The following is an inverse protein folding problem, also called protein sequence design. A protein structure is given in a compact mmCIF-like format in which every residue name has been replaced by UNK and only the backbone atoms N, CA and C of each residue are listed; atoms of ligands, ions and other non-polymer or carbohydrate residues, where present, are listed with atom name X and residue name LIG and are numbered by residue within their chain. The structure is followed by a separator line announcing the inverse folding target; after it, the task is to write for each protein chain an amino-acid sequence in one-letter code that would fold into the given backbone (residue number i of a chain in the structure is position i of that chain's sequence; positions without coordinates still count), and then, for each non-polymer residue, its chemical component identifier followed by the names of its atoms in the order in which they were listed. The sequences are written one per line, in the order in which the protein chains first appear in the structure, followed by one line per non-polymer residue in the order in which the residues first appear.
data_IF_994486338623
#
_entry.id   IF_994486338623
#
_cell.length_a   1.000
_cell.length_b   1.000
_cell.length_c   1.000
_cell.angle_alpha   90.00
_cell.angle_beta   90.00
_cell.angle_gamma   90.00
#
_symmetry.space_group_name_H-M   'P 1'
#
loop_
_entity.id
_entity.type
_entity.pdbx_description
1 polymer ?
#
# COMPACT_ATOMS: atom_id res chain seq x y z
N UNK A 1 7.22 -23.08 17.91
CA UNK A 1 5.82 -22.83 17.30
C UNK A 1 5.52 -23.09 15.90
N UNK A 2 5.91 -24.30 15.18
CA UNK A 2 5.69 -24.56 13.72
C UNK A 2 5.17 -25.92 13.19
N UNK A 3 5.75 -26.75 14.29
CA UNK A 3 5.13 -28.36 14.07
C UNK A 3 3.60 -28.27 14.64
N UNK A 4 3.12 -27.40 15.22
CA UNK A 4 1.53 -27.11 15.62
C UNK A 4 0.61 -26.51 14.71
N UNK A 5 1.31 -26.06 13.53
CA UNK A 5 0.07 -25.28 12.66
C UNK A 5 0.15 -26.25 11.62
N UNK A 6 1.05 -27.78 10.95
CA UNK A 6 1.46 -28.48 10.07
C UNK A 6 0.42 -29.28 10.43
N UNK A 7 -0.32 -29.55 11.61
CA UNK A 7 -1.12 -31.19 11.80
C UNK A 7 -2.51 -30.67 12.06
N UNK A 8 -2.68 -29.76 11.79
CA UNK A 8 -4.06 -28.92 12.07
C UNK A 8 -4.72 -27.74 10.40
N UNK A 9 -4.85 -29.02 9.62
CA UNK A 9 -5.33 -28.31 7.92
C UNK A 9 -6.43 -27.42 8.58
N UNK A 10 -7.12 -27.65 9.27
CA UNK A 10 -8.48 -27.27 9.20
C UNK A 10 -8.36 -25.55 9.32
N UNK A 11 -7.03 -25.14 10.38
CA UNK A 11 -6.60 -24.23 11.58
C UNK A 11 -5.97 -23.38 10.26
N UNK A 12 -5.08 -23.98 9.29
CA UNK A 12 -4.03 -23.21 8.69
C UNK A 12 -4.97 -23.01 7.34
N UNK A 13 -5.74 -23.37 6.88
CA UNK A 13 -6.86 -23.21 6.15
C UNK A 13 -7.30 -21.92 6.17
N UNK A 14 -8.71 -21.55 7.55
CA UNK A 14 -8.68 -20.97 7.78
C UNK A 14 -7.86 -19.81 8.33
N UNK A 15 -6.74 -19.55 8.51
CA UNK A 15 -5.78 -18.31 8.80
C UNK A 15 -5.48 -18.08 7.46
N UNK A 16 -5.48 -18.94 6.32
CA UNK A 16 -4.80 -18.95 4.80
C UNK A 16 -5.89 -17.75 4.19
N UNK A 17 -7.93 -18.14 4.49
CA UNK A 17 -8.50 -17.54 4.12
C UNK A 17 -8.61 -16.32 4.82
N UNK A 18 -8.67 -15.87 6.02
CA UNK A 18 -8.75 -14.62 6.60
C UNK A 18 -7.84 -14.09 5.80
N UNK A 19 -6.19 -14.41 5.64
CA UNK A 19 -5.36 -13.50 5.16
C UNK A 19 -5.64 -13.21 3.77
N UNK A 20 -6.38 -13.87 2.91
CA UNK A 20 -6.86 -13.62 1.78
C UNK A 20 -7.61 -12.81 1.44
N UNK A 21 -9.07 -12.94 2.25
CA UNK A 21 -9.69 -11.52 2.59
C UNK A 21 -9.32 -10.76 3.05
N UNK A 22 -8.79 -10.51 3.62
CA UNK A 22 -7.98 -9.20 4.23
C UNK A 22 -7.08 -8.50 3.19
N UNK A 23 -6.37 -9.47 2.47
CA UNK A 23 -5.32 -8.77 1.53
C UNK A 23 -5.73 -7.75 0.49
N UNK A 24 -6.51 -7.34 0.08
CA UNK A 24 -7.40 -6.81 -1.06
C UNK A 24 -8.18 -5.37 -0.03
N UNK A 25 -8.37 -5.38 1.53
CA UNK A 25 -8.70 -4.27 2.02
C UNK A 25 -7.49 -3.79 3.18
N UNK A 26 -6.34 -4.22 3.02
CA UNK A 26 -5.30 -4.02 3.90
C UNK A 26 -4.62 -2.66 2.79
N UNK A 27 -4.66 -1.49 3.35
CA UNK A 27 -4.16 -0.33 2.87
C UNK A 27 -2.72 -0.68 2.18
N UNK A 28 -1.88 -1.90 2.60
CA UNK A 28 -0.09 -2.21 2.34
C UNK A 28 -0.45 -3.13 1.05
N UNK A 29 -1.21 -3.23 0.63
CA UNK A 29 -1.67 -4.16 -0.58
C UNK A 29 -2.49 -3.37 -1.92
N UNK A 30 -3.08 -2.10 -1.42
CA UNK A 30 -3.98 -1.24 -2.68
C UNK A 30 -3.01 -0.62 -2.91
N UNK A 31 -2.65 -1.20 -4.49
CA UNK A 31 -1.29 -0.85 -5.71
C UNK A 31 -2.51 0.45 -6.38
N UNK A 32 -3.19 0.51 -6.44
CA UNK A 32 -3.88 1.62 -6.86
C UNK A 32 -3.94 2.76 -6.54
N UNK A 33 -3.89 2.84 -4.72
CA UNK A 33 -3.92 3.65 -3.82
C UNK A 33 -2.87 3.93 -4.21
N UNK A 34 -1.23 3.37 -4.10
CA UNK A 34 0.13 3.66 -4.11
C UNK A 34 0.49 4.25 -5.24
N UNK A 35 -0.16 3.77 -6.50
CA UNK A 35 -0.08 4.53 -7.77
C UNK A 35 -0.83 6.07 -7.85
N UNK A 36 -1.72 6.24 -7.18
CA UNK A 36 -2.53 7.72 -7.07
C UNK A 36 -1.46 8.40 -6.43
N UNK A 37 -0.78 8.01 -5.34
CA UNK A 37 0.07 8.60 -4.42
C UNK A 37 1.45 9.04 -5.68
N UNK A 38 2.08 8.39 -5.95
CA UNK A 38 3.01 7.99 -6.83
C UNK A 38 2.78 9.58 -7.76
N UNK A 39 1.78 9.15 -8.53
CA UNK A 39 1.46 10.75 -9.71
C UNK A 39 0.97 11.85 -9.49
N UNK A 40 0.19 11.67 -7.87
CA UNK A 40 0.13 13.46 -7.35
C UNK A 40 1.05 13.78 -6.67
N UNK A 41 2.29 12.95 -6.78
CA UNK A 41 3.59 13.37 -6.26
C UNK A 41 4.36 13.75 -7.67
N UNK A 42 4.47 12.88 -8.35
CA UNK A 42 5.23 13.25 -9.55
C UNK A 42 4.47 15.27 -10.33
N UNK A 43 3.02 15.36 -10.36
CA UNK A 43 2.23 16.32 -10.68
C UNK A 43 2.66 17.72 -9.73
N UNK A 44 3.17 17.31 -8.74
CA UNK A 44 3.90 18.45 -7.57
C UNK A 44 4.86 18.73 -7.96
N UNK A 45 6.07 17.77 -8.13
CA UNK A 45 7.12 17.95 -8.10
C UNK A 45 7.41 18.55 -9.36
N UNK A 46 6.50 18.35 -10.94
CA UNK A 46 6.41 19.10 -12.34
C UNK A 46 6.47 20.53 -12.13
N UNK A 47 4.64 20.66 -11.50
CA UNK A 47 4.48 21.97 -11.07
C UNK A 47 6.06 23.16 -10.32
N UNK A 48 6.24 22.40 -9.24
CA UNK A 48 7.77 23.32 -8.70
C UNK A 48 8.59 23.62 -9.37
N UNK A 49 9.29 22.70 -10.36
CA UNK A 49 9.96 22.70 -11.50
C UNK A 49 9.95 23.88 -12.39
N UNK A 50 8.72 23.78 -12.58
CA UNK A 50 8.20 24.94 -13.67
C UNK A 50 8.12 26.19 -13.42
N UNK A 51 7.91 26.01 -11.46
CA UNK A 51 7.73 27.65 -10.90
C UNK A 51 9.50 27.96 -10.51
N UNK A 52 10.08 27.07 -10.87
CA UNK A 52 11.54 27.18 -10.80
C UNK A 52 11.94 27.10 -9.37
N UNK A 53 11.31 26.16 -8.46
CA UNK A 53 11.67 26.09 -7.35
C UNK A 53 12.69 24.93 -7.05
N UNK A 54 13.75 24.90 -6.69
CA UNK A 54 14.53 23.63 -6.47
C UNK A 54 14.27 22.34 -5.85
N UNK A 55 14.44 21.26 -5.99
CA UNK A 55 13.75 20.07 -5.09
C UNK A 55 14.26 20.30 -3.74
N UNK A 56 12.92 20.27 -3.14
CA UNK A 56 12.65 20.09 -1.91
C UNK A 56 12.12 19.19 -1.35
N UNK A 57 11.89 19.23 -0.12
CA UNK A 57 10.98 17.75 0.17
C UNK A 57 8.94 18.40 0.50
N UNK A 58 8.56 17.26 0.13
CA UNK A 58 7.16 17.73 0.58
C UNK A 58 6.16 16.51 1.18
N UNK A 59 5.04 16.95 1.61
CA UNK A 59 4.60 15.95 1.86
C UNK A 59 3.31 15.61 0.86
N UNK A 60 3.16 14.33 0.21
CA UNK A 60 2.20 14.13 -0.12
C UNK A 60 0.88 13.79 0.38
N UNK A 61 -0.69 14.42 0.29
CA UNK A 61 -1.39 14.41 0.97
C UNK A 61 -1.92 12.77 0.57
N UNK A 62 -2.97 12.17 1.68
CA UNK A 62 -3.70 11.11 1.67
C UNK A 62 -4.83 11.64 0.75
N UNK A 63 -4.74 11.01 -0.40
CA UNK A 63 -5.88 10.71 -1.23
C UNK A 63 -6.38 9.28 -0.60
N UNK A 64 -7.48 9.47 -0.59
CA UNK A 64 -8.84 8.44 0.13
C UNK A 64 -9.53 8.12 -1.37
N UNK A 65 -9.52 6.87 -1.38
CA UNK A 65 -10.23 5.63 -2.46
C UNK A 65 -11.70 5.81 -2.18
#
# INVERSE_FOLDING_TARGET
KAIALASEPHRLAALRERMRLTRGACPLFDTARFTRHLEAAYVEIWRRAQDGVGPQTFDVPAIDG
#
